data_IF_480889001113
#
_entry.id   IF_480889001113
#
_cell.length_a   1.000
_cell.length_b   1.000
_cell.length_c   1.000
_cell.angle_alpha   90.00
_cell.angle_beta   90.00
_cell.angle_gamma   90.00
#
_symmetry.space_group_name_H-M   'P 1'
#
loop_
_entity.id
_entity.type
_entity.pdbx_description
1 polymer ?
#
# COMPACT_ATOMS: atom_id res chain seq x y z
N UNK A 1 -3.40 -12.16 15.88
CA UNK A 1 -2.13 -11.09 14.92
C UNK A 1 -1.89 -11.93 13.59
N UNK A 2 -2.25 -11.10 12.61
CA UNK A 2 -1.83 -10.93 11.15
C UNK A 2 -0.53 -11.50 11.17
N UNK A 3 0.13 -12.40 10.30
CA UNK A 3 1.51 -12.91 9.35
C UNK A 3 2.60 -11.66 9.31
N UNK A 4 2.11 -10.19 8.86
CA UNK A 4 2.36 -9.41 8.97
C UNK A 4 2.97 -8.83 10.25
N UNK A 5 2.58 -9.06 11.24
CA UNK A 5 2.58 -8.22 12.16
C UNK A 5 4.17 -8.67 12.62
N UNK A 6 4.81 -9.65 12.52
CA UNK A 6 6.25 -10.45 13.32
C UNK A 6 7.51 -9.21 11.95
N UNK A 7 6.66 -9.41 10.74
CA UNK A 7 7.60 -9.15 9.63
C UNK A 7 7.88 -7.56 10.06
N UNK A 8 6.89 -6.97 9.94
CA UNK A 8 6.92 -5.26 10.65
C UNK A 8 7.99 -5.24 11.49
N UNK A 9 7.59 -5.89 12.84
CA UNK A 9 8.32 -5.32 14.21
C UNK A 9 9.92 -5.78 13.68
N UNK A 10 9.94 -6.71 13.34
CA UNK A 10 11.73 -7.46 12.87
C UNK A 10 12.40 -6.13 11.97
N UNK A 11 11.48 -5.99 10.87
CA UNK A 11 12.61 -5.12 9.70
C UNK A 11 12.30 -3.81 10.04
N UNK A 12 11.08 -3.21 10.17
CA UNK A 12 10.71 -1.78 10.34
C UNK A 12 10.51 -0.72 9.34
N UNK A 13 10.94 -1.39 8.24
CA UNK A 13 11.14 -0.28 7.03
C UNK A 13 9.84 -1.01 6.50
N UNK A 14 8.97 0.19 5.72
CA UNK A 14 7.82 -0.74 5.38
C UNK A 14 7.63 0.81 4.15
N UNK A 15 6.56 0.45 3.70
CA UNK A 15 5.73 1.19 2.38
C UNK A 15 4.44 1.19 2.26
N UNK A 16 3.83 2.12 2.26
CA UNK A 16 1.99 2.11 1.96
C UNK A 16 2.13 2.79 0.92
N UNK A 17 1.71 2.19 0.01
CA UNK A 17 0.49 1.93 -1.69
C UNK A 17 -0.77 2.23 -1.20
N UNK A 18 -0.94 3.19 -2.12
CA UNK A 18 -2.07 3.74 -2.23
C UNK A 18 -2.77 3.22 -3.81
N UNK A 19 -3.74 2.44 -3.63
CA UNK A 19 -4.05 1.97 -5.39
C UNK A 19 -4.93 2.83 -6.11
N UNK A 20 -4.79 2.36 -7.36
CA UNK A 20 -5.48 3.23 -8.34
C UNK A 20 -6.87 2.03 -8.12
N UNK A 21 -8.23 2.82 -8.73
CA UNK A 21 -8.90 1.37 -9.73
C UNK A 21 -8.49 0.48 -10.43
N UNK A 22 -7.57 0.90 -11.40
CA UNK A 22 -6.78 -0.18 -12.79
C UNK A 22 -6.26 -1.37 -11.61
N UNK A 23 -5.45 -1.22 -10.31
CA UNK A 23 -5.16 -2.46 -9.66
C UNK A 23 -5.90 -3.00 -8.34
N UNK A 24 -7.45 -3.61 -8.51
CA UNK A 24 -7.92 -3.94 -7.89
C UNK A 24 -7.56 -5.76 -7.88
N UNK A 25 -6.92 -5.86 -8.91
CA UNK A 25 -6.65 -7.29 -9.14
C UNK A 25 -5.72 -7.41 -7.89
N UNK A 26 -4.58 -6.63 -7.62
CA UNK A 26 -3.20 -6.71 -6.86
C UNK A 26 -3.65 -6.55 -5.08
N UNK A 27 -5.16 -6.05 -5.47
CA UNK A 27 -6.19 -5.61 -3.86
C UNK A 27 -6.64 -7.10 -3.57
N UNK A 28 -7.66 -7.50 -4.32
CA UNK A 28 -7.80 -8.91 -4.03
C UNK A 28 -6.87 -10.10 -4.13
N UNK A 29 -5.42 -9.95 -4.01
CA UNK A 29 -4.40 -10.78 -3.92
C UNK A 29 -3.94 -10.52 -2.27
N UNK A 30 -3.84 -9.46 -2.01
CA UNK A 30 -3.47 -9.02 -1.26
C UNK A 30 -4.70 -9.22 0.16
N UNK A 31 -5.73 -9.06 -0.23
CA UNK A 31 -6.93 -9.52 0.80
C UNK A 31 -7.08 -10.69 1.11
N UNK A 32 -6.18 -11.42 0.38
CA UNK A 32 -6.50 -13.03 1.02
C UNK A 32 -7.85 -13.79 -0.56
N UNK A 33 -8.80 -13.08 -1.30
CA UNK A 33 -9.65 -12.99 -2.22
C UNK A 33 -8.92 -13.68 -3.33
N UNK A 34 -7.61 -14.30 -3.34
CA UNK A 34 -7.03 -15.13 -4.44
C UNK A 34 -6.81 -16.47 -3.81
N UNK A 35 -6.11 -17.26 -4.88
CA UNK A 35 -5.08 -18.69 -4.15
C UNK A 35 -3.88 -18.71 -4.37
N UNK A 36 -3.26 -16.90 -4.29
CA UNK A 36 -2.40 -16.88 -4.62
C UNK A 36 -1.10 -16.73 -3.28
N UNK A 37 -0.19 -17.50 -3.10
CA UNK A 37 0.40 -17.68 -1.71
C UNK A 37 1.27 -15.99 -1.45
N UNK A 38 1.60 -15.71 -0.03
CA UNK A 38 2.05 -14.41 0.22
C UNK A 38 3.26 -14.50 -0.43
N UNK A 39 4.26 -14.98 -0.64
CA UNK A 39 5.42 -15.01 -1.33
C UNK A 39 5.25 -14.84 -2.92
N UNK A 40 4.59 -16.01 -3.60
CA UNK A 40 3.96 -15.84 -4.81
C UNK A 40 3.76 -13.93 -4.94
N UNK A 41 2.79 -13.30 -4.20
CA UNK A 41 1.94 -11.86 -4.20
C UNK A 41 3.48 -11.12 -4.66
N UNK A 42 4.48 -11.20 -4.17
CA UNK A 42 5.68 -10.33 -4.08
C UNK A 42 6.16 -10.38 -5.53
N UNK A 43 6.31 -11.90 -6.08
CA UNK A 43 7.05 -12.29 -7.16
C UNK A 43 6.01 -11.61 -8.44
N UNK A 44 5.37 -10.84 -8.64
CA UNK A 44 4.36 -10.48 -9.45
C UNK A 44 5.40 -9.23 -10.17
N UNK A 45 5.11 -9.49 -11.16
CA UNK A 45 6.12 -7.98 -12.12
C UNK A 45 5.90 -6.48 -12.15
N UNK A 46 5.08 -6.09 -11.20
CA UNK A 46 4.74 -4.96 -10.34
C UNK A 46 5.42 -4.14 -9.78
N UNK A 47 6.30 -4.85 -9.06
CA UNK A 47 7.15 -4.33 -7.79
C UNK A 47 8.21 -3.68 -8.26
N UNK A 48 8.97 -2.14 -7.98
CA UNK A 48 9.82 -1.63 -7.94
C UNK A 48 10.60 -2.02 -6.28
N UNK A 49 11.95 -1.97 -6.22
CA UNK A 49 12.88 -2.18 -4.95
C UNK A 49 12.99 -0.24 -4.77
N UNK A 50 12.27 -0.06 -3.59
CA UNK A 50 12.31 1.07 -2.49
C UNK A 50 13.53 1.26 -1.79
N UNK A 51 13.86 1.85 -1.31
CA UNK A 51 14.95 2.18 0.18
C UNK A 51 14.60 0.92 0.75
N UNK A 52 15.82 0.92 1.08
CA UNK A 52 15.77 -0.16 2.45
C UNK A 52 15.52 -1.85 1.50
N UNK A 53 15.63 -1.77 0.42
CA UNK A 53 14.62 -2.68 -0.76
C UNK A 53 13.15 -3.33 0.14
N UNK A 54 12.07 -2.09 0.37
CA UNK A 54 10.74 -2.19 1.00
C UNK A 54 10.22 -2.38 -1.08
N UNK A 55 9.46 -3.01 -1.11
CA UNK A 55 8.80 -3.30 -2.72
C UNK A 55 7.55 -2.04 -2.36
N UNK A 56 7.80 -1.51 -3.52
CA UNK A 56 7.27 -0.10 -3.90
C UNK A 56 6.21 -0.61 -5.11
N UNK A 57 4.82 -0.68 -4.99
CA UNK A 57 4.12 -0.90 -6.12
C UNK A 57 3.86 0.09 -7.22
N UNK A 58 4.54 -0.34 -8.36
CA UNK A 58 4.43 0.72 -9.60
C UNK A 58 3.07 0.69 -9.75
N UNK A 59 2.71 1.85 -10.49
CA UNK A 59 1.06 2.27 -10.66
C UNK A 59 0.28 3.02 -9.39
N UNK A 60 0.97 2.64 -8.34
CA UNK A 60 0.52 3.44 -6.72
C UNK A 60 -0.04 4.58 -7.19
N UNK A 61 -1.17 5.43 -6.82
CA UNK A 61 -1.48 6.40 -6.48
C UNK A 61 -0.51 7.21 -5.27
N UNK A 62 -0.07 6.82 -4.58
CA UNK A 62 1.07 7.02 -3.32
C UNK A 62 1.55 6.15 -3.51
N UNK A 63 3.11 6.19 -3.31
CA UNK A 63 3.89 5.50 -2.21
C UNK A 63 4.54 6.18 -1.21
N UNK A 64 4.23 5.64 0.24
CA UNK A 64 4.86 5.90 1.21
C UNK A 64 6.11 5.32 1.69
N UNK A 65 7.38 5.30 1.57
CA UNK A 65 8.37 4.40 2.33
C UNK A 65 8.44 4.98 3.71
N UNK A 66 9.14 4.53 4.37
CA UNK A 66 9.94 4.95 5.50
C UNK A 66 9.86 3.60 6.54
N UNK A 67 10.80 4.01 8.19
CA UNK A 67 10.71 3.50 8.74
C UNK A 67 9.71 3.53 10.30
N UNK A 68 9.24 2.67 10.82
CA UNK A 68 8.24 1.95 11.59
C UNK A 68 9.01 3.04 13.00
N UNK A 69 8.61 3.74 13.43
CA UNK A 69 9.40 4.53 14.92
C UNK A 69 8.79 4.13 16.55
N UNK A 70 7.27 3.62 15.69
CA UNK A 70 6.77 3.02 16.70
C UNK A 70 5.90 2.05 16.97
N UNK A 71 5.38 0.82 17.47
CA UNK A 71 4.34 0.01 17.24
C UNK A 71 3.16 -0.15 18.85
N UNK A 72 2.12 0.15 18.47
CA UNK A 72 1.05 0.08 19.97
C UNK A 72 0.03 -1.02 19.68
N UNK A 73 -0.09 -1.54 20.94
CA UNK A 73 -0.94 -3.06 20.80
C UNK A 73 -2.20 -2.22 21.42
N UNK A 74 -3.18 -2.48 20.23
CA UNK A 74 -4.62 -2.23 20.17
C UNK A 74 -5.38 -3.15 20.00
N UNK A 75 -6.07 -3.96 21.44
CA UNK A 75 -6.75 -4.99 21.16
C UNK A 75 -6.24 -6.15 20.52
N UNK A 76 -6.99 -6.45 19.57
CA UNK A 76 -6.13 -7.54 18.48
C UNK A 76 -5.29 -6.99 17.44
N UNK A 77 -5.06 -5.58 16.95
CA UNK A 77 -4.31 -5.34 16.23
C UNK A 77 -3.05 -4.16 16.87
N UNK A 78 -2.70 -3.62 15.92
CA UNK A 78 -1.17 -2.89 15.93
C UNK A 78 -1.27 -1.43 15.30
N UNK A 79 -0.90 -0.64 16.27
CA UNK A 79 -0.81 1.03 15.84
C UNK A 79 0.41 1.07 15.50
N UNK A 80 1.10 1.12 14.35
CA UNK A 80 2.38 1.37 13.82
C UNK A 80 2.47 2.63 13.31
N UNK A 81 3.35 3.55 13.93
CA UNK A 81 3.85 4.53 13.42
C UNK A 81 4.86 4.81 12.15
N UNK A 82 5.09 5.19 11.13
CA UNK A 82 5.61 5.28 10.15
C UNK A 82 6.26 6.81 10.06
N UNK A 83 7.79 6.86 10.09
CA UNK A 83 8.37 8.03 10.22
C UNK A 83 8.92 7.95 8.42
N UNK A 84 8.04 8.72 7.64
CA UNK A 84 8.18 8.58 6.43
C UNK A 84 9.53 9.43 5.44
N UNK A 85 9.86 8.79 4.53
CA UNK A 85 11.42 8.96 4.40
C UNK A 85 11.38 9.90 2.83
N UNK A 86 10.56 8.80 2.24
CA UNK A 86 10.43 8.95 0.69
C UNK A 86 8.58 9.21 0.36
N UNK A 87 8.37 10.03 -0.43
CA UNK A 87 6.85 10.02 -1.10
C UNK A 87 6.54 10.25 -2.44
N UNK A 88 5.93 9.54 -3.31
CA UNK A 88 5.73 9.42 -4.40
C UNK A 88 4.39 9.72 -4.71
N UNK A 89 4.26 10.71 -5.82
CA UNK A 89 2.47 10.95 -5.54
C UNK A 89 2.29 11.15 -6.86
N UNK A 90 1.18 10.76 -7.66
CA UNK A 90 0.69 10.49 -9.18
C UNK A 90 -0.42 11.62 -9.26
N UNK A 91 -0.06 12.55 -10.24
CA UNK A 91 -1.59 13.75 -10.34
C UNK A 91 -2.89 13.13 -11.15
N UNK A 92 -2.68 11.60 -11.55
CA UNK A 92 -3.43 11.19 -12.51
C UNK A 92 -3.94 9.89 -11.91
N UNK A 93 -5.25 9.23 -12.55
CA UNK A 93 -5.76 7.72 -11.85
C UNK A 93 -6.68 8.09 -10.87
N UNK A 94 -7.75 7.23 -11.04
CA UNK A 94 -9.09 7.19 -9.87
C UNK A 94 -8.54 6.44 -8.92
N UNK A 95 -8.92 6.47 -7.77
CA UNK A 95 -8.75 5.85 -6.23
C UNK A 95 -9.70 4.39 -6.37
N UNK A 96 -9.27 2.91 -5.84
CA UNK A 96 -9.58 2.52 -5.64
C UNK A 96 -10.14 2.34 -3.76
N UNK A 97 -11.71 2.00 -3.86
CA UNK A 97 -12.00 2.39 -2.40
C UNK A 97 -12.64 0.79 -2.21
N UNK A 98 -12.56 0.38 -0.25
CA UNK A 98 -13.45 -0.71 -0.11
C UNK A 98 -14.83 0.00 0.92
N UNK A 99 -15.44 -0.46 0.07
CA UNK A 99 -17.14 0.45 0.92
C UNK A 99 -18.31 -1.24 0.53
N UNK A 100 -18.78 -1.64 1.42
CA UNK A 100 -19.84 -2.48 1.49
C UNK A 100 -19.38 -3.74 0.89
N UNK A 101 -18.41 -4.22 1.47
CA UNK A 101 -17.83 -5.91 1.28
C UNK A 101 -16.65 -5.67 -0.30
N UNK A 102 -17.28 -4.51 -1.21
CA UNK A 102 -16.72 -4.90 -2.22
C UNK A 102 -15.80 -3.46 -2.98
N UNK A 103 -15.06 -3.48 -4.18
CA UNK A 103 -14.04 -2.91 -4.43
C UNK A 103 -15.16 -1.74 -5.25
N UNK A 104 -14.84 -0.29 -4.95
CA UNK A 104 -15.82 0.45 -6.03
C UNK A 104 -14.89 1.56 -6.37
N UNK A 105 -14.36 1.83 -7.77
CA UNK A 105 -13.60 2.79 -8.17
C UNK A 105 -14.35 4.36 -7.74
N UNK A 106 -13.26 5.24 -7.19
CA UNK A 106 -13.52 6.68 -6.89
C UNK A 106 -13.31 7.65 -8.55
N UNK A 107 -13.93 8.15 -9.46
CA UNK A 107 -13.66 8.93 -10.27
C UNK A 107 -12.60 10.55 -9.41
N UNK A 108 -11.35 10.37 -9.66
CA UNK A 108 -10.34 11.75 -9.65
C UNK A 108 -11.52 12.88 -10.27
N UNK A 109 -11.84 13.56 -9.52
CA UNK A 109 -12.83 14.95 -10.18
C UNK A 109 -11.86 15.86 -9.92
N UNK A 110 -10.70 16.43 -9.29
CA UNK A 110 -9.60 17.41 -9.76
C UNK A 110 -8.89 17.57 -10.85
N UNK A 111 -9.38 18.29 -11.81
CA UNK A 111 -8.46 18.24 -13.06
C UNK A 111 -7.83 19.91 -12.88
N UNK A 112 -7.46 20.52 -11.44
CA UNK A 112 -7.15 21.65 -11.60
C UNK A 112 -5.46 21.51 -11.73
N UNK A 113 -4.75 22.43 -12.43
CA UNK A 113 -3.53 22.50 -12.35
C UNK A 113 -2.65 23.74 -11.75
N UNK A 114 -1.72 23.23 -10.80
CA UNK A 114 -1.53 24.65 -9.75
C UNK A 114 -1.09 25.86 -10.94
N UNK A 115 -1.33 26.79 -11.11
CA UNK A 115 -1.17 28.19 -11.58
C UNK A 115 -0.91 28.53 -9.97
N UNK A 116 0.44 28.60 -9.60
CA UNK A 116 1.09 29.72 -9.15
C UNK A 116 1.55 30.80 -9.81
#
# INVERSE_FOLDING_TARGET
>A
MSAMHAVFVGNRDACINVLPASLESIARHFAGMTSLSMEDRFKLPVWDQGESDVPVLRGALASLQGKIVAAKEVGSHSVMFVETTQIRVRTDGDSLIYFDRNFHRVPRAWTGQWVI
#
